data_IF_937924504660
#
_entry.id   IF_937924504660
#
_cell.length_a   1.000
_cell.length_b   1.000
_cell.length_c   1.000
_cell.angle_alpha   90.00
_cell.angle_beta   90.00
_cell.angle_gamma   90.00
#
_symmetry.space_group_name_H-M   'P 1'
#
loop_
_entity.id
_entity.type
_entity.pdbx_description
1 polymer ?
#
# COMPACT_ATOMS: atom_id res chain seq x y z
N UNK A 1 -20.02 7.23 -78.93
CA UNK A 1 -19.02 6.65 -77.97
C UNK A 1 -18.92 7.52 -77.15
N UNK A 2 -19.92 7.52 -76.00
CA UNK A 2 -20.20 8.05 -74.91
C UNK A 2 -19.44 7.34 -73.63
N UNK A 3 -18.13 7.33 -72.64
CA UNK A 3 -17.33 6.32 -72.02
C UNK A 3 -17.89 6.86 -71.00
N UNK A 4 -18.72 5.41 -70.26
CA UNK A 4 -19.13 5.88 -68.87
C UNK A 4 -18.14 6.43 -67.74
N UNK A 5 -18.48 7.21 -66.65
CA UNK A 5 -17.99 7.55 -65.82
C UNK A 5 -17.75 6.16 -64.59
N UNK A 6 -16.78 6.02 -64.14
CA UNK A 6 -16.80 5.03 -62.67
C UNK A 6 -17.90 5.62 -61.95
N UNK A 7 -18.36 5.07 -61.09
CA UNK A 7 -19.46 5.81 -59.83
C UNK A 7 -18.50 5.37 -58.58
N UNK A 8 -18.66 6.37 -57.82
CA UNK A 8 -17.47 6.09 -56.21
C UNK A 8 -17.40 4.80 -55.94
N UNK A 9 -17.10 4.16 -55.10
CA UNK A 9 -16.96 3.11 -53.73
C UNK A 9 -18.10 3.87 -53.01
N UNK A 10 -18.53 2.50 -52.66
CA UNK A 10 -19.78 2.68 -51.34
C UNK A 10 -18.85 2.64 -50.30
N UNK A 11 -19.47 3.78 -49.24
CA UNK A 11 -18.87 4.51 -48.39
C UNK A 11 -19.63 3.33 -46.79
N UNK A 12 -18.26 2.29 -46.48
CA UNK A 12 -18.67 1.47 -45.39
C UNK A 12 -19.20 2.20 -44.13
N UNK A 13 -20.35 1.97 -43.56
CA UNK A 13 -20.80 2.77 -42.39
C UNK A 13 -19.45 2.22 -41.00
N UNK A 14 -19.06 3.32 -40.09
CA UNK A 14 -18.38 3.31 -39.34
C UNK A 14 -19.27 2.61 -37.99
N UNK A 15 -18.52 1.76 -37.49
CA UNK A 15 -19.00 1.23 -36.40
C UNK A 15 -19.28 2.08 -35.42
N UNK A 16 -20.50 2.08 -34.55
CA UNK A 16 -20.85 2.68 -33.34
C UNK A 16 -20.72 2.62 -32.18
N UNK A 17 -19.64 1.89 -32.02
CA UNK A 17 -19.68 1.13 -30.32
C UNK A 17 -17.87 1.20 -30.14
N UNK A 18 -17.60 2.47 -29.85
CA UNK A 18 -16.30 2.60 -28.75
C UNK A 18 -16.37 1.77 -27.55
N UNK A 19 -15.64 1.27 -27.15
CA UNK A 19 -15.86 0.59 -25.53
C UNK A 19 -15.53 1.76 -24.78
N UNK A 20 -16.01 1.59 -23.83
CA UNK A 20 -15.96 2.39 -22.56
C UNK A 20 -14.59 2.69 -21.80
N UNK A 21 -13.59 3.28 -21.99
CA UNK A 21 -12.33 3.09 -21.56
C UNK A 21 -12.69 3.22 -19.62
N UNK A 22 -12.21 2.94 -18.90
CA UNK A 22 -12.24 2.59 -17.66
C UNK A 22 -11.66 4.42 -16.99
N UNK A 23 -12.73 5.08 -16.47
CA UNK A 23 -12.22 6.50 -16.33
C UNK A 23 -11.21 6.20 -15.33
N UNK A 24 -10.47 7.45 -15.10
CA UNK A 24 -8.88 7.64 -14.99
C UNK A 24 -9.38 7.98 -13.03
N UNK A 25 -8.35 6.81 -12.24
CA UNK A 25 -8.72 6.96 -10.95
C UNK A 25 -8.31 8.51 -10.26
N UNK A 26 -8.83 9.02 -9.38
CA UNK A 26 -9.00 10.03 -8.96
C UNK A 26 -7.48 9.87 -8.52
N UNK A 27 -7.15 11.78 -9.10
CA UNK A 27 -5.40 11.68 -8.45
C UNK A 27 -6.00 11.69 -6.57
N UNK A 28 -5.07 10.72 -5.90
CA UNK A 28 -4.60 10.32 -4.52
C UNK A 28 -4.08 11.91 -3.82
N UNK A 29 -5.25 11.87 -3.06
CA UNK A 29 -4.68 13.46 -2.00
C UNK A 29 -3.24 13.16 -1.59
N UNK A 30 -2.88 14.28 -2.02
CA UNK A 30 -1.37 14.89 -1.48
C UNK A 30 -1.45 14.14 0.02
N UNK A 31 -0.33 13.47 0.33
CA UNK A 31 -0.20 13.03 1.92
C UNK A 31 -0.38 14.19 2.68
N UNK A 32 -1.10 14.34 3.54
CA UNK A 32 -0.94 14.89 5.14
C UNK A 32 0.36 14.77 5.55
N UNK A 33 0.84 16.22 6.21
CA UNK A 33 1.88 16.28 6.67
C UNK A 33 2.41 15.90 8.06
N UNK A 34 1.25 15.19 8.50
CA UNK A 34 1.51 14.25 9.42
C UNK A 34 2.48 12.25 8.33
N UNK A 35 2.27 12.32 7.42
CA UNK A 35 3.12 11.04 6.71
C UNK A 35 4.47 11.18 7.28
N UNK A 36 5.13 12.22 7.68
CA UNK A 36 6.58 12.17 8.24
C UNK A 36 6.81 11.77 9.54
N UNK A 37 5.58 11.62 10.30
CA UNK A 37 5.57 11.36 11.29
C UNK A 37 5.67 10.01 11.90
N UNK A 38 6.59 9.30 12.64
CA UNK A 38 6.70 7.36 12.95
C UNK A 38 5.70 7.38 13.64
N UNK A 39 4.47 6.75 13.36
CA UNK A 39 3.03 5.82 13.91
C UNK A 39 3.94 4.75 14.94
N UNK A 40 3.51 4.83 15.78
CA UNK A 40 3.88 3.72 17.15
C UNK A 40 2.65 3.20 17.88
N UNK A 41 2.74 1.76 17.76
CA UNK A 41 1.98 0.73 18.09
C UNK A 41 2.56 -0.03 19.39
N UNK A 42 1.72 -0.27 19.94
CA UNK A 42 2.32 -0.89 21.41
C UNK A 42 1.19 -2.22 21.77
N UNK A 43 1.42 -3.32 21.69
CA UNK A 43 0.42 -3.99 21.94
C UNK A 43 0.39 -4.48 23.82
N UNK A 44 -0.65 -4.26 24.12
CA UNK A 44 -0.81 -4.55 25.53
C UNK A 44 -0.52 -5.81 26.04
N UNK A 45 0.26 -6.15 26.92
CA UNK A 45 1.23 -7.20 27.60
C UNK A 45 2.12 -7.97 26.57
N UNK A 46 2.43 -6.88 25.74
CA UNK A 46 3.55 -7.34 24.05
C UNK A 46 5.32 -6.84 24.87
N UNK A 47 6.18 -7.65 24.47
CA UNK A 47 7.51 -7.09 24.91
C UNK A 47 8.06 -6.44 24.06
N UNK A 48 7.46 -6.05 23.05
CA UNK A 48 7.82 -5.18 21.63
C UNK A 48 6.75 -4.35 21.38
N UNK A 49 7.67 -2.72 21.18
CA UNK A 49 7.01 -1.85 20.64
C UNK A 49 7.15 -1.79 19.11
N UNK A 50 6.18 -1.17 18.50
CA UNK A 50 6.22 -1.19 16.90
C UNK A 50 6.56 0.35 16.41
N UNK A 51 7.59 0.65 15.32
CA UNK A 51 7.23 2.06 14.66
C UNK A 51 7.30 1.91 13.42
N UNK A 52 6.42 2.73 12.84
CA UNK A 52 6.10 2.63 11.02
C UNK A 52 5.62 3.86 10.43
N UNK A 53 6.77 3.97 9.65
CA UNK A 53 7.10 5.11 8.94
C UNK A 53 6.68 4.78 7.75
N UNK A 54 5.63 5.62 7.42
CA UNK A 54 5.30 5.12 5.92
C UNK A 54 5.71 5.35 4.81
N UNK A 55 6.20 4.30 3.61
CA UNK A 55 6.88 4.40 2.39
C UNK A 55 8.19 4.37 2.92
N UNK A 56 9.03 4.86 4.25
CA UNK A 56 10.64 4.78 4.68
C UNK A 56 10.67 3.64 5.26
N UNK A 57 10.55 3.02 6.31
CA UNK A 57 10.45 1.70 7.43
C UNK A 57 9.34 1.38 8.65
N UNK A 58 9.98 0.24 8.34
CA UNK A 58 9.15 -0.19 9.90
C UNK A 58 10.11 -1.04 10.71
N UNK A 59 9.86 -1.14 12.08
CA UNK A 59 11.47 -1.46 13.47
C UNK A 59 10.50 -1.65 14.14
N UNK A 60 10.82 -2.88 14.92
CA UNK A 60 10.08 -3.43 15.84
C UNK A 60 11.33 -2.90 17.51
N UNK A 61 11.24 -2.64 18.63
CA UNK A 61 12.22 -2.29 19.40
C UNK A 61 11.47 -3.40 20.74
N UNK A 62 12.62 -3.76 21.41
CA UNK A 62 12.03 -4.57 22.87
C UNK A 62 11.98 -3.72 23.79
N UNK A 63 11.15 -3.79 24.17
CA UNK A 63 10.95 -2.98 25.62
C UNK A 63 11.48 -2.92 27.16
N UNK A 64 12.68 -2.63 27.19
CA UNK A 64 13.52 -2.49 28.37
C UNK A 64 15.16 -2.16 27.67
N UNK A 65 15.81 -1.59 29.09
CA UNK A 65 16.99 -1.17 27.91
C UNK A 65 18.33 -2.25 27.72
N UNK A 66 18.49 -1.32 26.46
CA UNK A 66 19.50 -2.56 25.93
C UNK A 66 19.08 -3.41 25.29
N UNK A 67 17.60 -3.78 24.94
CA UNK A 67 16.89 -4.50 24.20
C UNK A 67 17.30 -4.42 22.47
N UNK A 68 17.48 -5.51 21.79
CA UNK A 68 17.69 -5.33 20.45
C UNK A 68 16.33 -4.63 19.67
N UNK A 69 17.05 -3.65 18.47
CA UNK A 69 15.61 -3.49 17.37
C UNK A 69 15.81 -4.08 16.41
N UNK A 70 15.04 -4.96 15.87
CA UNK A 70 15.01 -5.49 14.40
C UNK A 70 14.25 -4.31 13.61
N UNK A 71 14.88 -4.21 11.76
CA UNK A 71 14.10 -3.77 11.03
C UNK A 71 12.81 -4.65 10.73
N UNK A 72 11.63 -3.92 10.37
CA UNK A 72 10.76 -5.17 9.95
C UNK A 72 10.68 -4.93 8.66
N UNK A 73 11.37 -3.99 8.40
CA UNK A 73 11.13 -3.38 6.44
C UNK A 73 12.00 -2.16 5.80
N UNK A 74 12.04 -1.60 5.18
CA UNK A 74 12.08 -0.74 4.48
C UNK A 74 11.94 -0.35 2.71
N UNK A 75 11.62 -1.45 2.10
CA UNK A 75 11.29 -1.62 0.70
C UNK A 75 9.89 -1.13 0.86
N UNK A 76 9.24 -0.51 0.66
CA UNK A 76 7.34 -0.14 0.21
C UNK A 76 7.27 -0.79 -1.13
N UNK A 77 6.11 -1.26 -0.96
CA UNK A 77 5.31 -2.06 -1.69
C UNK A 77 3.92 -1.92 -1.54
N UNK A 78 2.92 -1.65 -3.06
CA UNK A 78 1.57 -1.97 -2.85
C UNK A 78 1.02 -3.31 -2.85
N UNK A 79 0.30 -3.69 -2.31
CA UNK A 79 -0.21 -5.36 -2.62
C UNK A 79 -1.86 -4.97 -3.04
N UNK A 80 -2.84 -3.72 -2.32
CA UNK A 80 -3.72 -3.07 -3.14
C UNK A 80 -3.66 -1.71 -3.21
N UNK A 81 -3.33 -1.52 -4.54
CA UNK A 81 -2.83 0.65 -4.37
C UNK A 81 -4.21 0.82 -3.50
N UNK A 82 -3.28 1.50 -2.82
CA UNK A 82 -4.56 2.67 -1.55
C UNK A 82 -5.23 1.99 -0.39
N UNK A 83 -5.35 0.57 -0.33
CA UNK A 83 -5.84 -0.22 0.57
C UNK A 83 -4.90 -0.79 1.01
N UNK A 84 -3.47 -1.47 0.80
CA UNK A 84 -2.96 -2.47 1.45
C UNK A 84 -1.53 -1.97 1.02
N UNK A 85 -0.83 -1.46 1.81
CA UNK A 85 0.89 -1.46 1.85
C UNK A 85 1.56 -2.62 2.88
N UNK A 86 2.72 -2.90 1.76
CA UNK A 86 3.67 -3.86 2.44
C UNK A 86 4.97 -2.84 2.59
N UNK A 87 6.02 -3.25 3.85
CA UNK A 87 7.21 -3.28 4.26
C UNK A 87 7.40 -4.60 4.45
N UNK A 88 9.07 -5.04 3.16
CA UNK A 88 9.66 -5.85 2.75
C UNK A 88 11.26 -5.40 3.45
N UNK A 89 12.03 -6.44 3.58
CA UNK A 89 13.62 -6.71 3.28
C UNK A 89 13.83 -5.97 4.96
N UNK A 90 13.22 -6.57 5.75
CA UNK A 90 13.94 -6.67 6.82
C UNK A 90 14.63 -7.15 7.19
N UNK A 91 14.81 -7.50 8.91
CA UNK A 91 16.46 -8.26 9.01
C UNK A 91 15.98 -10.08 8.80
N UNK A 92 17.09 -10.60 8.92
CA UNK A 92 16.83 -11.73 8.47
C UNK A 92 16.49 -12.72 9.82
N UNK A 93 15.43 -13.12 9.90
CA UNK A 93 14.66 -14.18 10.77
C UNK A 93 14.86 -15.46 11.13
N UNK A 94 15.91 -16.28 11.56
CA UNK A 94 16.58 -17.24 11.59
C UNK A 94 16.68 -18.00 10.18
N UNK A 95 15.64 -19.39 9.96
CA UNK A 95 15.66 -19.99 9.11
C UNK A 95 14.34 -19.96 8.41
N UNK A 96 13.47 -18.50 8.90
CA UNK A 96 12.40 -17.95 8.14
C UNK A 96 12.75 -16.61 7.39
N UNK A 97 11.36 -15.94 6.55
CA UNK A 97 12.02 -15.12 5.30
C UNK A 97 12.19 -14.01 5.71
N UNK A 98 12.82 -12.72 5.50
CA UNK A 98 13.11 -11.74 6.00
C UNK A 98 12.00 -11.30 6.68
N UNK A 99 12.08 -10.42 7.68
CA UNK A 99 10.86 -9.38 8.16
C UNK A 99 10.33 -8.74 7.42
N UNK A 100 8.81 -8.70 7.61
CA UNK A 100 8.10 -7.88 6.64
C UNK A 100 6.83 -7.75 7.55
N UNK A 101 6.30 -6.50 7.03
CA UNK A 101 4.89 -5.83 7.73
C UNK A 101 4.25 -5.32 6.86
N UNK A 102 2.92 -5.93 6.93
CA UNK A 102 1.42 -5.78 6.29
C UNK A 102 0.86 -4.65 6.80
N UNK A 103 0.32 -3.84 5.92
CA UNK A 103 -0.57 -2.63 6.91
C UNK A 103 -1.70 -2.12 6.02
N UNK A 104 -2.98 -2.62 6.53
CA UNK A 104 -4.12 -2.73 6.14
C UNK A 104 -4.32 -0.91 6.59
N UNK A 105 -4.70 -0.05 5.15
CA UNK A 105 -5.17 1.13 5.52
C UNK A 105 -6.91 1.20 5.78
N UNK A 106 -7.47 2.09 7.13
CA UNK A 106 -8.41 1.83 6.91
C UNK A 106 -9.17 3.54 7.72
N UNK A 107 -10.75 4.16 6.92
CA UNK A 107 -11.16 4.97 6.73
C UNK A 107 -11.35 5.61 7.87
N UNK A 108 -10.94 6.59 8.79
CA UNK A 108 -10.86 7.37 9.73
C UNK A 108 -10.63 8.75 10.02
N UNK A 109 -10.89 9.50 11.04
CA UNK A 109 -10.92 10.90 11.42
C UNK A 109 -9.10 10.97 11.89
N UNK A 110 -8.78 10.43 12.35
CA UNK A 110 -7.13 10.97 13.33
C UNK A 110 -6.22 9.57 12.46
N UNK A 111 -4.67 9.79 12.88
CA UNK A 111 -4.36 9.24 12.16
C UNK A 111 -3.27 7.90 13.38
N UNK A 112 -3.76 6.83 13.23
CA UNK A 112 -3.45 5.97 14.39
C UNK A 112 -3.64 4.31 14.07
N UNK A 113 -2.03 3.65 14.29
CA UNK A 113 -1.62 2.58 14.50
C UNK A 113 -2.02 1.58 15.28
N UNK A 114 -2.86 0.73 14.41
CA UNK A 114 -3.38 -0.64 15.50
C UNK A 114 -3.05 -1.45 15.93
N UNK A 115 -3.12 -2.42 16.59
CA UNK A 115 -1.98 -3.42 17.64
C UNK A 115 -1.54 -4.07 16.05
N UNK A 116 0.03 -4.28 16.51
CA UNK A 116 0.91 -5.21 15.30
C UNK A 116 0.70 -6.64 15.61
N UNK A 117 0.36 -7.87 14.79
CA UNK A 117 0.53 -9.09 15.17
C UNK A 117 1.02 -9.79 14.73
N UNK A 118 1.50 -11.21 14.93
CA UNK A 118 2.15 -11.87 13.89
C UNK A 118 1.26 -13.48 13.18
N UNK A 119 1.52 -12.86 12.08
CA UNK A 119 0.45 -13.64 11.11
C UNK A 119 0.76 -15.05 10.81
N UNK A 120 2.16 -15.28 10.74
CA UNK A 120 3.08 -16.21 10.26
C UNK A 120 4.56 -15.79 10.89
N UNK A 121 5.15 -16.33 10.81
CA UNK A 121 6.96 -16.76 11.03
C UNK A 121 7.44 -15.19 10.69
N UNK A 122 7.64 -14.44 11.28
CA UNK A 122 8.03 -13.19 10.78
C UNK A 122 7.74 -11.75 10.07
N UNK A 123 6.26 -12.80 9.86
CA UNK A 123 5.50 -11.80 8.89
C UNK A 123 4.30 -11.59 9.99
N UNK A 124 4.34 -9.56 10.17
CA UNK A 124 3.48 -9.05 10.90
C UNK A 124 2.36 -8.62 9.65
N UNK A 125 1.51 -8.07 10.74
CA UNK A 125 0.19 -7.28 10.21
C UNK A 125 -0.31 -6.40 11.09
N UNK A 126 -0.69 -4.90 10.70
CA UNK A 126 -1.38 -4.09 11.64
C UNK A 126 -2.58 -3.59 10.60
N UNK A 127 -3.67 -2.82 10.96
CA UNK A 127 -4.10 -1.97 10.53
C UNK A 127 -3.98 -0.02 11.20
N UNK A 128 -4.03 0.58 9.90
CA UNK A 128 -3.93 2.24 10.17
C UNK A 128 -4.57 2.79 10.19
N UNK A 129 -5.35 3.03 11.03
CA UNK A 129 -6.68 4.13 10.73
C UNK A 129 -6.01 5.43 10.17
N UNK A 130 -6.20 6.30 8.86
CA UNK A 130 -6.02 7.64 8.36
C UNK A 130 -7.30 7.76 7.71
N UNK A 131 -7.14 9.37 7.63
CA UNK A 131 -8.24 10.00 7.11
C UNK A 131 -7.90 10.55 5.46
N UNK A 132 -6.36 9.48 5.10
CA UNK A 132 -6.39 9.73 3.65
C UNK A 132 -6.89 8.48 3.01
N UNK A 133 -7.26 7.40 3.47
CA UNK A 133 -7.97 5.84 3.15
C UNK A 133 -9.45 6.20 2.99
N UNK A 134 -10.35 7.53 3.61
CA UNK A 134 -11.17 8.38 2.87
C UNK A 134 -10.85 8.84 1.45
#
# INVERSE_FOLDING_TARGET
>A
MFQGLPTPPDALPLPSSLPSLPLPAPPLPSPPASSRTPLRSQVAGGEYEYEVCLYSRATQRGRGKGKAAFSLGREWAWETAGAVGVLRGGDKCGAGPKRSVRITFECAESEKLGPVSERSTCAYATTLATPAAC
#
